data_IF_294908184332
#
_entry.id   IF_294908184332
#
_cell.length_a   1.000
_cell.length_b   1.000
_cell.length_c   1.000
_cell.angle_alpha   90.00
_cell.angle_beta   90.00
_cell.angle_gamma   90.00
#
_symmetry.space_group_name_H-M   'P 1'
#
loop_
_entity.id
_entity.type
_entity.pdbx_description
1 polymer ?
#
# COMPACT_ATOMS: atom_id res chain seq x y z
N UNK A 1 -0.26 -84.76 -41.13
CA UNK A 1 -2.25 -85.04 -40.64
C UNK A 1 -2.14 -85.44 -39.26
N UNK A 2 -2.36 -84.56 -37.93
CA UNK A 2 -3.58 -83.62 -38.14
C UNK A 2 -3.16 -82.26 -37.70
N UNK A 3 -3.58 -81.88 -38.20
CA UNK A 3 -3.90 -79.66 -38.09
C UNK A 3 -4.80 -79.54 -37.64
N UNK A 4 -5.50 -80.74 -36.38
CA UNK A 4 -6.87 -80.02 -35.71
C UNK A 4 -6.78 -79.87 -34.24
N UNK A 5 -5.33 -79.34 -33.78
CA UNK A 5 -5.29 -78.85 -32.75
C UNK A 5 -5.68 -77.24 -32.39
N UNK A 6 -5.65 -76.40 -33.57
CA UNK A 6 -5.36 -74.83 -33.87
C UNK A 6 -7.45 -74.91 -33.53
N UNK A 7 -7.86 -75.27 -32.15
CA UNK A 7 -9.39 -74.60 -32.37
C UNK A 7 -9.73 -73.52 -31.72
N UNK A 8 -9.90 -72.77 -32.43
CA UNK A 8 -10.98 -71.67 -32.20
C UNK A 8 -10.35 -70.79 -30.90
N UNK A 9 -9.58 -70.21 -31.12
CA UNK A 9 -9.42 -69.47 -29.76
C UNK A 9 -9.74 -68.04 -30.53
N UNK A 10 -10.98 -68.12 -31.05
CA UNK A 10 -11.95 -66.50 -31.16
C UNK A 10 -12.37 -65.95 -30.25
N UNK A 11 -11.95 -65.81 -29.30
CA UNK A 11 -12.84 -65.21 -28.18
C UNK A 11 -11.99 -64.47 -27.10
N UNK A 12 -10.93 -63.85 -27.62
CA UNK A 12 -10.17 -62.95 -27.24
C UNK A 12 -10.54 -61.60 -28.05
N UNK A 13 -11.04 -60.66 -27.36
CA UNK A 13 -11.13 -59.12 -28.23
C UNK A 13 -9.64 -58.55 -28.27
N UNK A 14 -9.22 -58.16 -29.44
CA UNK A 14 -8.17 -57.02 -29.63
C UNK A 14 -7.87 -56.06 -28.26
N UNK A 15 -6.57 -55.96 -28.37
CA UNK A 15 -6.27 -54.70 -27.11
C UNK A 15 -7.29 -53.47 -27.94
N UNK A 16 -7.92 -52.73 -27.46
CA UNK A 16 -8.27 -51.71 -27.39
C UNK A 16 -7.46 -50.24 -26.74
N UNK A 17 -6.05 -50.07 -27.85
CA UNK A 17 -5.80 -48.36 -26.89
C UNK A 17 -7.00 -47.80 -26.71
N UNK A 18 -7.02 -47.44 -25.41
CA UNK A 18 -7.83 -46.73 -24.78
C UNK A 18 -6.60 -45.38 -24.48
N UNK A 19 -6.88 -43.96 -25.12
CA UNK A 19 -5.80 -42.60 -24.93
C UNK A 19 -6.38 -42.75 -23.41
N UNK A 20 -5.10 -42.55 -22.93
CA UNK A 20 -4.70 -41.93 -21.61
C UNK A 20 -4.32 -40.75 -21.41
N UNK A 21 -5.08 -39.58 -20.86
CA UNK A 21 -4.70 -38.09 -20.98
C UNK A 21 -4.46 -37.71 -19.14
N UNK A 22 -4.30 -38.78 -18.27
CA UNK A 22 -4.21 -38.76 -16.76
C UNK A 22 -3.26 -38.03 -16.43
N UNK A 23 -1.89 -38.09 -16.69
CA UNK A 23 -0.59 -37.25 -16.34
C UNK A 23 -1.08 -36.06 -17.10
N UNK A 24 -1.78 -35.77 -18.05
CA UNK A 24 -1.73 -34.18 -18.60
C UNK A 24 -2.82 -33.72 -17.76
N UNK A 25 -3.66 -34.31 -17.42
CA UNK A 25 -4.21 -33.38 -16.26
C UNK A 25 -3.92 -33.52 -15.30
N UNK A 26 -2.98 -34.28 -14.44
CA UNK A 26 -2.75 -34.13 -13.18
C UNK A 26 -1.81 -32.61 -12.99
N UNK A 27 -0.94 -32.67 -13.93
CA UNK A 27 -0.07 -31.56 -14.99
C UNK A 27 -0.78 -30.23 -14.78
N UNK A 28 -1.58 -30.21 -15.14
CA UNK A 28 -2.68 -29.22 -15.29
C UNK A 28 -3.37 -28.48 -14.02
N UNK A 29 -3.86 -29.51 -13.34
CA UNK A 29 -4.19 -28.91 -11.78
C UNK A 29 -2.90 -28.78 -10.71
N UNK A 30 -1.99 -29.50 -10.59
CA UNK A 30 -0.57 -28.83 -10.12
C UNK A 30 -0.34 -27.10 -10.92
N UNK A 31 -0.46 -27.18 -11.86
CA UNK A 31 -0.05 -25.68 -12.80
C UNK A 31 -1.02 -24.79 -12.01
N UNK A 32 -2.46 -24.83 -12.04
CA UNK A 32 -3.50 -24.29 -11.76
C UNK A 32 -4.14 -23.79 -10.24
N UNK A 33 -3.12 -25.17 -9.29
CA UNK A 33 -3.07 -24.82 -7.97
C UNK A 33 -1.88 -23.76 -7.67
N UNK A 34 -0.40 -23.91 -8.41
CA UNK A 34 0.13 -22.87 -8.17
C UNK A 34 -0.18 -21.74 -8.83
N UNK A 35 -1.10 -21.09 -9.86
CA UNK A 35 -1.90 -19.75 -10.39
C UNK A 35 -2.38 -19.14 -8.89
N UNK A 36 -3.10 -20.28 -8.57
CA UNK A 36 -4.23 -19.97 -7.65
C UNK A 36 -2.98 -19.22 -6.10
N UNK A 37 -2.08 -19.98 -6.02
CA UNK A 37 -1.62 -19.49 -4.73
C UNK A 37 -0.66 -18.11 -5.39
N UNK A 38 -0.38 -18.25 -6.50
CA UNK A 38 0.49 -16.63 -6.39
C UNK A 38 -0.51 -15.22 -6.49
N UNK A 39 -2.05 -15.41 -7.07
CA UNK A 39 -2.61 -14.97 -6.88
C UNK A 39 -3.27 -14.63 -5.48
N UNK A 40 -2.87 -15.49 -4.32
CA UNK A 40 -3.11 -15.35 -3.73
C UNK A 40 -2.21 -14.59 -2.64
N UNK A 41 -0.94 -14.96 -2.89
CA UNK A 41 0.75 -14.36 -2.10
C UNK A 41 0.31 -12.47 -2.74
N UNK A 42 0.06 -12.82 -4.14
CA UNK A 42 -0.31 -11.13 -4.51
C UNK A 42 -1.17 -10.09 -3.90
N UNK A 43 -2.32 -11.09 -3.54
CA UNK A 43 -3.21 -10.23 -2.88
C UNK A 43 -2.72 -9.87 -1.18
N UNK A 44 -2.21 -10.68 -0.79
CA UNK A 44 -1.57 -11.00 0.54
C UNK A 44 -0.49 -9.23 0.56
N UNK A 45 0.23 -9.46 -0.31
CA UNK A 45 1.34 -8.49 -0.48
C UNK A 45 1.00 -7.41 -0.49
N UNK A 46 -0.18 -7.04 -1.36
CA UNK A 46 -1.22 -5.59 -1.87
C UNK A 46 -1.82 -4.98 -0.89
N UNK A 47 -2.49 -5.76 -0.18
CA UNK A 47 -3.18 -5.84 1.60
C UNK A 47 -2.17 -5.34 2.25
N UNK A 48 -1.21 -5.58 2.57
CA UNK A 48 -0.24 -5.58 3.49
C UNK A 48 0.73 -4.25 2.94
N UNK A 49 1.02 -4.09 1.96
CA UNK A 49 1.36 -3.06 1.46
C UNK A 49 0.65 -1.56 1.79
N UNK A 50 -0.32 -1.48 1.36
CA UNK A 50 -1.90 -0.42 1.31
C UNK A 50 -1.77 0.10 2.94
N UNK A 51 -1.32 -1.10 3.88
CA UNK A 51 -1.69 -0.56 5.25
C UNK A 51 -0.86 -0.12 6.09
N UNK A 52 0.46 0.35 5.47
CA UNK A 52 1.14 1.32 5.62
C UNK A 52 0.56 2.91 5.19
N UNK A 53 0.15 3.55 5.87
CA UNK A 53 -0.82 4.84 5.81
C UNK A 53 -0.06 5.97 4.81
N UNK A 54 -0.53 6.45 3.92
CA UNK A 54 0.14 7.57 3.24
C UNK A 54 0.47 8.04 3.54
N UNK A 55 2.09 8.43 3.13
CA UNK A 55 3.56 9.27 3.83
C UNK A 55 2.60 10.85 4.15
N UNK A 56 1.18 11.30 3.45
CA UNK A 56 0.71 12.44 3.39
C UNK A 56 -0.30 12.05 4.96
N UNK A 57 -0.87 10.85 5.31
CA UNK A 57 -1.50 11.03 7.14
C UNK A 57 -0.12 10.69 7.87
N UNK A 58 0.90 10.28 7.53
CA UNK A 58 1.71 10.43 8.68
C UNK A 58 2.37 11.88 8.88
N UNK A 59 2.64 12.62 7.88
CA UNK A 59 2.41 14.14 7.91
C UNK A 59 1.42 15.02 8.55
N UNK A 60 0.30 14.37 8.20
CA UNK A 60 -0.55 14.92 9.06
C UNK A 60 -0.98 14.99 10.07
N UNK A 61 -0.57 13.43 11.14
CA UNK A 61 -0.75 13.25 12.34
C UNK A 61 0.19 13.85 13.00
N UNK A 62 1.82 13.92 12.55
CA UNK A 62 2.94 14.48 13.24
C UNK A 62 2.17 16.33 13.49
N UNK A 63 1.64 16.82 12.79
CA UNK A 63 0.95 18.52 12.30
C UNK A 63 -0.16 18.48 13.59
N UNK A 64 -0.72 17.48 13.58
CA UNK A 64 -1.96 17.59 14.72
C UNK A 64 -1.87 17.81 16.01
N UNK A 65 -0.80 16.72 16.06
CA UNK A 65 -0.02 16.15 17.93
C UNK A 65 0.97 17.02 18.15
N UNK A 66 1.10 18.23 17.87
CA UNK A 66 2.16 19.55 18.22
C UNK A 66 0.64 20.27 19.40
N UNK A 67 2.21 20.04 20.27
CA UNK A 67 1.85 20.66 21.78
C UNK A 67 2.35 21.88 21.98
N UNK A 68 2.84 22.50 20.82
CA UNK A 68 3.80 23.77 21.09
C UNK A 68 4.37 24.09 22.35
N UNK A 69 4.86 23.11 23.03
CA UNK A 69 5.85 23.13 24.17
C UNK A 69 7.15 23.46 23.89
N UNK A 70 7.61 23.46 22.67
CA UNK A 70 9.21 23.89 21.91
C UNK A 70 9.10 24.82 20.78
N UNK A 71 8.93 26.28 21.28
CA UNK A 71 8.61 26.94 20.05
C UNK A 71 8.93 26.89 18.77
N UNK A 72 10.56 27.00 18.74
CA UNK A 72 11.85 26.77 17.94
C UNK A 72 11.57 25.88 17.09
N UNK A 73 11.59 24.25 17.60
CA UNK A 73 11.21 22.43 17.10
C UNK A 73 10.10 22.47 16.40
N UNK A 74 8.92 23.11 17.17
CA UNK A 74 7.57 23.56 16.88
C UNK A 74 7.12 23.66 15.28
N UNK A 75 8.06 25.26 15.17
CA UNK A 75 8.45 25.74 13.89
C UNK A 75 8.74 25.20 13.13
N UNK A 76 10.32 24.33 13.08
CA UNK A 76 11.13 23.51 12.08
C UNK A 76 9.71 22.50 11.80
N UNK A 77 9.42 21.79 13.01
CA UNK A 77 8.65 20.79 12.62
C UNK A 77 6.93 20.54 11.60
N UNK A 78 6.68 21.85 11.70
CA UNK A 78 5.41 22.71 10.87
C UNK A 78 6.13 22.74 9.51
N UNK A 79 6.93 23.65 9.79
CA UNK A 79 7.31 24.37 8.16
C UNK A 79 7.59 23.19 7.29
N UNK A 80 8.42 21.96 8.01
CA UNK A 80 8.75 21.17 7.24
C UNK A 80 7.44 20.07 6.60
N UNK A 81 7.24 19.56 7.82
CA UNK A 81 5.60 18.57 7.64
C UNK A 81 4.50 19.15 6.51
N UNK A 82 4.53 20.38 7.05
CA UNK A 82 3.17 21.50 6.49
C UNK A 82 3.71 21.63 4.41
N UNK A 83 5.28 21.76 4.11
CA UNK A 83 5.72 21.72 3.02
C UNK A 83 4.87 20.29 2.34
N UNK A 84 5.30 19.17 2.74
CA UNK A 84 5.17 17.81 2.31
C UNK A 84 3.83 17.11 2.33
N UNK A 85 2.94 18.11 2.76
CA UNK A 85 1.45 17.82 2.95
C UNK A 85 0.80 18.28 1.85
N UNK A 86 0.96 19.61 1.90
CA UNK A 86 0.36 20.64 0.84
C UNK A 86 0.94 20.16 -0.75
N UNK A 87 -0.74 20.15 -1.56
CA UNK A 87 -0.52 19.71 -3.11
C UNK A 87 -0.62 20.75 -4.19
N UNK A 88 -1.66 21.23 -3.53
CA UNK A 88 -3.03 22.28 -4.62
C UNK A 88 -1.91 23.84 -4.29
N UNK A 89 -1.81 24.71 -5.57
CA UNK A 89 -1.34 25.80 -5.29
C UNK A 89 -2.38 27.03 -4.18
N UNK A 90 -3.61 26.83 -4.02
CA UNK A 90 -4.52 26.98 -2.79
C UNK A 90 -3.76 26.99 -1.79
N UNK A 91 -3.40 25.43 -1.69
CA UNK A 91 -2.55 25.41 -0.05
C UNK A 91 -1.28 25.59 0.11
N UNK A 92 -0.75 25.42 -1.10
CA UNK A 92 0.64 26.31 -1.25
C UNK A 92 0.68 27.55 -0.57
N UNK A 93 0.27 28.69 -0.94
CA UNK A 93 -0.03 29.79 -0.69
C UNK A 93 -0.50 29.91 0.70
N UNK A 94 -1.62 29.29 1.10
CA UNK A 94 -1.58 28.99 2.85
C UNK A 94 -0.64 28.45 3.85
N UNK A 95 0.10 27.76 3.15
CA UNK A 95 0.98 27.20 3.95
C UNK A 95 2.15 28.17 3.71
N UNK A 96 2.33 29.08 2.68
CA UNK A 96 3.82 29.81 2.11
C UNK A 96 3.41 30.75 3.61
N UNK A 97 2.04 31.53 3.94
CA UNK A 97 1.88 32.82 5.00
C UNK A 97 2.52 31.78 6.18
N UNK A 98 1.84 31.07 6.92
CA UNK A 98 1.93 30.35 7.67
C UNK A 98 3.25 30.00 8.40
N UNK A 99 4.22 29.33 7.07
CA UNK A 99 5.74 29.39 7.56
C UNK A 99 6.39 30.60 7.42
N UNK A 100 6.03 31.70 6.73
CA UNK A 100 6.31 33.13 6.65
C UNK A 100 6.12 33.57 8.41
N UNK A 101 4.93 32.92 8.84
CA UNK A 101 5.11 33.96 10.54
C UNK A 101 5.87 33.14 11.30
N UNK A 102 6.17 31.67 11.08
CA UNK A 102 6.86 30.85 12.11
C UNK A 102 8.24 31.21 11.98
N UNK A 103 8.88 31.93 10.71
CA UNK A 103 9.84 32.39 10.45
C UNK A 103 11.03 33.12 12.06
N UNK A 104 9.98 33.92 12.49
CA UNK A 104 10.90 34.39 13.74
C UNK A 104 10.82 33.55 14.73
N UNK A 105 10.23 32.35 15.19
CA UNK A 105 10.70 31.37 15.69
C UNK A 105 11.88 31.05 15.46
N UNK A 106 12.41 30.52 14.34
CA UNK A 106 13.02 29.33 14.03
C UNK A 106 15.02 29.85 14.26
N UNK A 107 14.64 31.53 13.93
CA UNK A 107 16.38 31.98 14.12
C UNK A 107 16.62 32.77 15.28
N UNK A 108 15.99 32.74 16.56
CA UNK A 108 16.78 33.63 17.40
C UNK A 108 16.72 32.40 18.48
N UNK A 109 17.58 32.76 19.12
CA UNK A 109 17.94 32.12 20.30
C UNK A 109 17.15 31.52 21.46
N UNK A 110 16.26 32.87 21.78
CA UNK A 110 15.69 32.70 23.18
C UNK A 110 14.25 33.41 21.62
N UNK A 111 13.11 32.08 22.40
CA UNK A 111 12.08 32.46 21.43
C UNK A 111 10.86 32.43 22.18
N UNK A 112 9.61 33.31 22.39
CA UNK A 112 8.56 32.96 23.07
C UNK A 112 7.67 32.30 22.54
N UNK A 113 6.82 31.94 23.73
CA UNK A 113 5.65 30.49 23.24
C UNK A 113 4.81 31.36 22.12
N UNK A 114 4.48 30.30 21.01
CA UNK A 114 3.71 30.61 19.49
C UNK A 114 2.56 31.16 19.80
N UNK A 115 2.52 32.03 19.47
CA UNK A 115 1.28 32.90 19.37
C UNK A 115 0.00 32.07 18.92
N UNK A 116 -1.16 31.87 19.35
CA UNK A 116 -2.55 31.93 19.63
C UNK A 116 -2.93 31.70 18.22
N UNK A 117 -2.71 32.95 17.22
CA UNK A 117 -3.00 33.48 15.97
C UNK A 117 -2.44 31.90 14.72
N UNK A 118 -1.17 32.00 15.02
CA UNK A 118 -0.33 30.76 14.67
C UNK A 118 -1.11 29.41 14.43
N UNK A 119 -1.36 28.96 15.77
CA UNK A 119 -1.88 27.60 16.36
C UNK A 119 -3.27 27.50 15.22
N UNK A 120 -4.66 28.98 15.36
CA UNK A 120 -5.43 28.63 14.95
C UNK A 120 -5.40 28.84 13.42
N UNK A 121 -4.44 29.42 12.45
CA UNK A 121 -4.17 29.03 11.67
C UNK A 121 -3.49 27.96 10.92
N UNK A 122 -2.83 27.35 11.66
CA UNK A 122 -2.76 25.76 11.53
C UNK A 122 -3.94 25.07 11.63
N UNK A 123 -4.36 24.80 12.34
CA UNK A 123 -5.35 24.25 12.68
C UNK A 123 -6.69 24.82 11.58
N UNK A 124 -6.66 25.50 11.22
CA UNK A 124 -8.07 26.35 10.08
C UNK A 124 -7.04 24.96 9.03
N UNK A 125 -5.70 25.43 8.62
CA UNK A 125 -5.40 24.60 7.68
C UNK A 125 -5.20 22.95 7.65
N UNK A 126 -4.94 22.55 8.94
CA UNK A 126 -5.51 21.25 8.48
C UNK A 126 -6.61 21.05 8.53
N UNK A 127 -7.94 21.52 8.75
CA UNK A 127 -9.13 21.51 8.90
C UNK A 127 -9.12 21.35 6.91
N UNK A 128 -9.01 22.38 6.69
CA UNK A 128 -8.96 22.21 4.75
C UNK A 128 -8.23 20.84 4.42
N UNK A 129 -7.21 20.53 5.04
CA UNK A 129 -6.70 19.66 4.48
C UNK A 129 -7.29 17.94 4.43
N UNK A 130 -8.03 18.07 5.34
CA UNK A 130 -8.70 16.87 6.34
C UNK A 130 -8.46 15.73 5.02
N UNK A 131 -7.42 14.84 5.00
CA UNK A 131 -7.42 14.03 4.60
C UNK A 131 -8.55 12.44 4.76
N UNK A 132 -9.30 12.22 3.87
CA UNK A 132 -10.48 11.27 4.52
C UNK A 132 -9.92 10.10 3.40
#
# INVERSE_FOLDING_TARGET
>A
MNENIALKIHDIKDIVKIPDNSIFIYFALILLGFIVALVIVIFIIKYFKNKKGSKRKIYFNILKDIEFKEPKKDAYTITKYLRLLVNEDREKRLAGELINDLEEYKYKKDVSSIDTNIKNKLTTLLDILDVK
#
